data_IF_185860169575
#
_entry.id   IF_185860169575
#
_cell.length_a   1.000
_cell.length_b   1.000
_cell.length_c   1.000
_cell.angle_alpha   90.00
_cell.angle_beta   90.00
_cell.angle_gamma   90.00
#
_symmetry.space_group_name_H-M   'P 1'
#
loop_
_entity.id
_entity.type
_entity.pdbx_description
1 polymer ?
#
# COMPACT_ATOMS: atom_id res chain seq x y z
N UNK A 1 -30.50 12.77 -10.39
CA UNK A 1 -29.18 13.82 -10.04
C UNK A 1 -28.95 13.90 -8.44
N UNK A 2 -27.95 12.90 -8.40
CA UNK A 2 -27.58 13.23 -6.62
C UNK A 2 -26.49 13.69 -6.42
N UNK A 3 -26.56 14.87 -6.03
CA UNK A 3 -25.03 15.35 -5.55
C UNK A 3 -24.30 14.61 -4.48
N UNK A 4 -23.53 14.39 -5.01
CA UNK A 4 -22.07 13.63 -4.16
C UNK A 4 -21.45 14.87 -3.23
N UNK A 5 -21.24 14.72 -2.29
CA UNK A 5 -20.41 15.31 -0.94
C UNK A 5 -19.76 13.98 -0.39
N UNK A 6 -18.97 13.70 -0.75
CA UNK A 6 -18.41 12.53 -0.56
C UNK A 6 -17.22 13.08 0.89
N UNK A 7 -16.86 14.10 0.98
CA UNK A 7 -15.94 14.79 1.79
C UNK A 7 -15.98 14.58 3.36
N UNK A 8 -17.68 15.11 3.26
CA UNK A 8 -17.71 15.23 4.64
C UNK A 8 -18.30 13.52 5.27
N UNK A 9 -18.30 12.63 4.74
CA UNK A 9 -18.58 11.05 5.08
C UNK A 9 -17.23 10.75 5.40
N UNK A 10 -16.04 10.96 4.83
CA UNK A 10 -14.57 10.90 4.69
C UNK A 10 -14.01 11.50 6.16
N UNK A 11 -14.39 12.13 6.47
CA UNK A 11 -14.05 12.84 7.63
C UNK A 11 -14.18 12.17 8.78
N UNK A 12 -14.87 11.70 9.00
CA UNK A 12 -15.50 10.82 10.55
C UNK A 12 -15.49 9.17 10.25
N UNK A 13 -14.98 8.75 9.42
CA UNK A 13 -14.79 7.46 8.85
C UNK A 13 -13.48 6.80 9.20
N UNK A 14 -12.37 7.57 8.65
CA UNK A 14 -11.47 7.58 8.83
C UNK A 14 -10.33 8.32 9.43
N UNK A 15 -10.44 8.80 10.63
CA UNK A 15 -9.33 9.35 11.40
C UNK A 15 -7.92 9.26 11.14
N UNK A 16 -7.04 8.11 10.97
CA UNK A 16 -6.10 7.44 10.90
C UNK A 16 -5.28 8.10 9.30
N UNK A 17 -6.14 8.28 8.45
CA UNK A 17 -5.85 8.27 7.06
C UNK A 17 -5.63 10.13 7.40
N UNK A 18 -6.67 10.87 7.92
CA UNK A 18 -6.56 12.50 8.08
C UNK A 18 -5.29 12.57 8.84
N UNK A 19 -5.05 12.12 9.59
CA UNK A 19 -3.73 12.36 11.22
C UNK A 19 -2.69 12.21 10.09
N UNK A 20 -2.87 11.08 9.11
CA UNK A 20 -1.39 10.46 8.31
C UNK A 20 -1.23 11.79 7.25
N UNK A 21 -2.25 12.21 6.59
CA UNK A 21 -2.07 12.98 5.49
C UNK A 21 -1.77 14.69 6.21
N UNK A 22 -2.68 14.86 7.63
CA UNK A 22 -2.07 15.88 8.02
C UNK A 22 -0.57 16.33 8.74
N UNK A 23 0.20 15.05 8.92
CA UNK A 23 1.31 15.04 9.55
C UNK A 23 2.22 15.22 8.04
N UNK A 24 1.69 14.58 7.07
CA UNK A 24 2.57 15.46 5.64
C UNK A 24 2.84 16.66 5.20
N UNK A 25 1.57 17.35 5.23
CA UNK A 25 1.29 18.72 4.99
C UNK A 25 2.12 19.48 5.83
N UNK A 26 2.14 19.14 6.96
CA UNK A 26 2.87 20.24 8.46
C UNK A 26 4.07 19.81 8.36
N UNK A 27 4.99 18.69 7.64
CA UNK A 27 6.35 18.39 7.05
C UNK A 27 6.45 19.55 6.47
N UNK A 28 5.41 19.72 4.58
CA UNK A 28 5.76 20.10 4.16
C UNK A 28 6.39 21.89 4.32
N UNK A 29 5.13 21.91 5.17
CA UNK A 29 5.66 23.85 5.55
C UNK A 29 6.89 24.12 6.71
N UNK A 30 7.14 23.31 7.29
CA UNK A 30 7.85 23.22 8.21
C UNK A 30 9.25 22.96 7.69
N UNK A 31 9.46 22.42 6.42
CA UNK A 31 10.78 22.10 6.23
C UNK A 31 10.95 23.62 5.31
N UNK A 32 12.68 23.79 5.82
CA UNK A 32 13.13 24.99 4.89
C UNK A 32 12.98 25.72 3.42
N UNK A 33 12.69 26.49 3.18
CA UNK A 33 12.15 27.16 1.83
C UNK A 33 13.44 27.01 0.89
N UNK A 34 14.93 26.95 1.35
CA UNK A 34 15.79 26.60 0.34
C UNK A 34 16.08 25.20 0.42
N UNK A 35 15.51 24.14 0.43
CA UNK A 35 15.41 23.13 0.30
C UNK A 35 14.37 22.93 -1.64
N UNK A 36 14.71 22.27 -1.67
CA UNK A 36 13.63 22.16 -3.33
C UNK A 36 11.83 21.91 -3.55
N UNK A 37 11.14 21.91 -4.18
CA UNK A 37 9.83 21.65 -4.30
C UNK A 37 9.74 20.42 -3.70
N UNK A 38 11.10 19.16 -4.41
CA UNK A 38 10.78 17.84 -5.08
C UNK A 38 11.12 17.08 -4.07
N UNK A 39 12.36 17.79 -2.91
CA UNK A 39 12.65 16.96 -1.63
C UNK A 39 11.82 17.36 -0.61
N UNK A 40 11.35 18.65 -0.32
CA UNK A 40 10.35 18.50 0.52
C UNK A 40 9.56 17.73 0.07
N UNK A 41 8.28 17.79 -0.71
CA UNK A 41 7.37 16.49 -1.39
C UNK A 41 7.90 15.36 -1.09
N UNK A 42 9.14 14.86 -1.06
CA UNK A 42 9.81 13.40 -0.80
C UNK A 42 9.93 12.73 0.41
N UNK A 43 9.90 13.95 1.50
CA UNK A 43 9.90 13.77 2.38
C UNK A 43 8.84 13.82 3.17
N UNK A 44 8.02 14.55 3.01
CA UNK A 44 6.59 15.01 3.76
C UNK A 44 5.62 14.03 2.96
N UNK A 45 5.74 12.86 1.65
CA UNK A 45 5.02 11.84 1.32
C UNK A 45 6.19 10.71 1.96
N UNK A 46 7.17 10.68 2.91
CA UNK A 46 7.34 9.61 3.65
C UNK A 46 6.92 9.33 4.80
N UNK A 47 6.63 10.92 5.43
CA UNK A 47 6.09 10.76 6.88
C UNK A 47 4.59 10.34 6.61
N UNK A 48 4.10 10.76 5.70
CA UNK A 48 2.56 10.37 5.49
C UNK A 48 2.29 8.95 5.07
N UNK A 49 2.88 8.34 4.32
CA UNK A 49 3.40 6.76 3.94
C UNK A 49 4.00 5.87 5.24
N UNK A 50 4.28 6.15 6.00
CA UNK A 50 5.03 5.69 6.56
C UNK A 50 3.79 6.10 8.38
N UNK A 51 3.66 6.98 8.54
CA UNK A 51 2.75 6.71 9.55
C UNK A 51 1.45 6.37 9.45
N UNK A 52 1.27 6.43 7.52
CA UNK A 52 0.08 5.55 7.61
C UNK A 52 -0.25 4.03 7.62
N UNK A 53 0.86 3.37 7.25
CA UNK A 53 1.58 2.20 7.24
C UNK A 53 1.37 1.74 8.21
N UNK A 54 2.07 2.54 9.69
CA UNK A 54 2.05 2.37 11.21
C UNK A 54 0.88 2.54 11.67
N UNK A 55 -0.53 2.84 11.12
CA UNK A 55 -1.81 2.79 11.69
C UNK A 55 -2.65 1.96 11.08
N UNK A 56 -2.16 1.19 9.65
CA UNK A 56 -2.67 -0.40 8.96
C UNK A 56 -2.10 -0.97 10.24
N UNK A 57 -0.92 -0.97 9.89
CA UNK A 57 -0.40 -2.60 10.64
C UNK A 57 -1.35 -2.55 12.56
N UNK A 58 -1.06 -1.30 12.69
CA UNK A 58 -2.02 -1.61 14.59
C UNK A 58 -2.90 -1.86 14.32
N UNK A 59 -3.73 -1.70 13.13
CA UNK A 59 -5.44 -2.35 13.25
C UNK A 59 -5.36 -3.74 12.37
N UNK A 60 -4.42 -4.11 11.97
CA UNK A 60 -4.16 -5.50 11.27
C UNK A 60 -4.00 -6.32 12.78
N UNK A 61 -3.07 -5.77 13.55
CA UNK A 61 -2.29 -6.59 14.66
C UNK A 61 -2.92 -6.74 16.03
N UNK A 62 -4.17 -5.77 16.38
CA UNK A 62 -4.63 -5.41 17.42
C UNK A 62 -6.37 -5.60 17.14
N UNK A 63 -6.87 -6.37 16.01
CA UNK A 63 -8.43 -6.66 15.59
C UNK A 63 -8.34 -8.04 15.66
N UNK A 64 -9.08 -8.79 16.98
CA UNK A 64 -9.46 -9.98 17.22
C UNK A 64 -10.58 -10.61 16.16
N UNK A 65 -10.45 -12.23 15.12
CA UNK A 65 -10.91 -12.34 14.54
C UNK A 65 -12.49 -12.06 14.29
N UNK A 66 -13.06 -11.79 15.48
CA UNK A 66 -14.87 -11.73 15.70
C UNK A 66 -14.67 -10.32 15.17
N UNK A 67 -14.16 -9.25 15.55
CA UNK A 67 -13.72 -8.01 15.09
C UNK A 67 -13.87 -7.42 13.25
N UNK A 68 -13.13 -8.92 12.67
CA UNK A 68 -12.74 -8.26 11.38
C UNK A 68 -13.99 -8.19 10.24
N UNK A 69 -15.49 -8.85 11.13
CA UNK A 69 -16.41 -9.34 10.20
C UNK A 69 -16.91 -8.13 9.62
N UNK A 70 -17.28 -7.05 11.80
CA UNK A 70 -17.94 -6.15 11.59
C UNK A 70 -17.12 -4.60 11.02
N UNK A 71 -15.84 -4.63 11.05
CA UNK A 71 -14.73 -3.54 10.56
C UNK A 71 -15.06 -4.09 9.20
N UNK A 72 -15.23 -5.01 8.41
CA UNK A 72 -15.00 -5.39 6.88
C UNK A 72 -16.51 -4.50 6.39
N UNK A 73 -17.85 -4.88 7.15
CA UNK A 73 -18.82 -4.09 6.35
C UNK A 73 -18.59 -2.92 6.63
N UNK A 74 -18.16 -1.81 7.84
CA UNK A 74 -18.10 -0.60 7.75
C UNK A 74 -17.73 -0.18 7.22
N UNK A 75 -16.21 -0.76 6.46
CA UNK A 75 -15.30 -0.19 5.28
C UNK A 75 -16.36 -0.50 3.73
N UNK A 76 -17.33 -0.81 3.52
CA UNK A 76 -17.93 -1.00 1.89
C UNK A 76 -17.37 0.27 1.40
N UNK A 77 -18.11 1.37 1.19
CA UNK A 77 -17.89 2.06 0.10
C UNK A 77 -16.09 2.71 -0.05
N UNK A 78 -15.34 2.50 0.55
CA UNK A 78 -13.62 3.34 0.65
C UNK A 78 -13.05 2.16 0.52
N UNK A 79 -13.39 0.90 0.62
CA UNK A 79 -12.43 -0.05 0.29
C UNK A 79 -11.53 0.19 -0.79
N UNK A 80 -12.28 0.26 -1.56
CA UNK A 80 -11.53 -0.02 -3.09
C UNK A 80 -11.22 1.32 -3.75
N UNK A 81 -12.04 2.37 -3.04
CA UNK A 81 -11.45 3.56 -3.64
C UNK A 81 -10.16 4.14 -2.75
N UNK A 82 -10.00 3.61 -1.68
CA UNK A 82 -8.39 3.78 -0.81
C UNK A 82 -7.33 2.49 -1.70
N UNK A 83 -8.08 1.85 -2.11
CA UNK A 83 -6.79 0.55 -2.78
C UNK A 83 -6.49 1.12 -4.24
N UNK A 84 -7.99 2.05 -5.12
CA UNK A 84 -7.48 2.73 -6.05
C UNK A 84 -6.54 3.67 -5.38
N UNK A 85 -6.47 4.45 -5.01
CA UNK A 85 -5.55 5.88 -4.10
C UNK A 85 -4.22 5.18 -4.11
N UNK A 86 -4.26 4.55 -2.98
CA UNK A 86 -2.65 3.76 -2.49
C UNK A 86 -2.56 3.34 -3.80
N UNK A 87 -2.20 2.42 -4.30
CA UNK A 87 -2.01 2.08 -5.73
C UNK A 87 -1.86 2.91 -6.79
N UNK A 88 -1.98 3.67 -6.96
CA UNK A 88 -1.81 5.21 -7.83
C UNK A 88 -0.83 5.86 -7.26
N UNK A 89 -1.10 5.92 -6.29
CA UNK A 89 0.53 6.94 -5.38
C UNK A 89 1.19 6.09 -5.39
N UNK A 90 1.30 4.37 -5.34
CA UNK A 90 2.43 3.37 -5.33
C UNK A 90 3.36 3.75 -6.88
N UNK A 91 2.36 3.58 -7.94
CA UNK A 91 2.88 3.91 -9.41
C UNK A 91 3.54 5.45 -9.17
N UNK A 92 2.61 6.14 -8.87
CA UNK A 92 3.73 7.59 -9.61
C UNK A 92 4.93 7.68 -8.29
N UNK A 93 4.80 7.18 -6.76
CA UNK A 93 6.32 7.29 -6.87
C UNK A 93 7.61 6.34 -7.18
N UNK A 94 6.98 5.13 -7.87
CA UNK A 94 7.77 4.69 -8.60
C UNK A 94 8.25 5.94 -10.00
N UNK A 95 7.65 6.52 -10.58
CA UNK A 95 8.11 7.97 -11.47
C UNK A 95 8.88 8.76 -10.82
N UNK A 96 8.21 9.17 -9.70
CA UNK A 96 9.05 9.97 -8.87
C UNK A 96 10.82 9.58 -8.39
N UNK A 97 10.80 8.29 -8.02
CA UNK A 97 12.15 7.61 -7.83
C UNK A 97 12.85 7.26 -9.09
N UNK A 98 12.53 7.29 -9.86
CA UNK A 98 13.61 7.59 -11.49
C UNK A 98 13.61 8.81 -11.58
N UNK A 99 12.63 9.93 -11.49
CA UNK A 99 13.23 10.97 -11.79
C UNK A 99 14.26 11.49 -10.55
N UNK A 100 14.51 10.83 -9.47
CA UNK A 100 15.23 11.60 -8.62
C UNK A 100 16.59 10.66 -8.70
N UNK A 101 16.55 9.37 -8.84
CA UNK A 101 18.10 8.76 -8.88
C UNK A 101 18.76 9.58 -10.82
N UNK A 102 18.17 9.78 -11.41
CA UNK A 102 18.73 10.65 -12.51
C UNK A 102 19.21 11.99 -12.20
N UNK A 103 18.90 12.91 -10.96
CA UNK A 103 19.51 14.13 -10.44
C UNK A 103 20.46 13.35 -9.37
N UNK A 104 19.83 12.51 -8.70
CA UNK A 104 21.25 12.34 -7.56
C UNK A 104 22.50 11.49 -8.12
N UNK A 105 22.77 11.27 -9.70
CA UNK A 105 23.67 11.08 -10.22
C UNK A 105 24.96 11.97 -10.40
N UNK A 106 24.05 13.10 -10.38
CA UNK A 106 24.53 14.56 -10.71
C UNK A 106 25.00 15.24 -9.19
N UNK A 107 24.54 14.61 -7.91
CA UNK A 107 25.27 14.93 -6.88
C UNK A 107 26.51 13.80 -6.22
N UNK A 108 27.38 14.87 -5.02
CA UNK A 108 28.35 14.15 -5.04
C UNK A 108 28.39 14.20 -2.95
N UNK A 109 29.29 13.57 -2.99
CA UNK A 109 29.17 13.36 -0.87
C UNK A 109 27.86 12.68 -0.12
N UNK A 110 28.08 13.54 0.94
CA UNK A 110 26.99 13.21 1.99
C UNK A 110 25.45 13.54 1.77
N UNK A 111 25.49 14.68 0.79
CA UNK A 111 23.66 15.02 -0.69
C UNK A 111 23.87 13.90 -1.28
N UNK A 112 24.08 13.29 -1.65
CA UNK A 112 24.08 12.41 -2.66
C UNK A 112 22.91 10.75 -1.45
N UNK A 113 24.43 10.65 -0.48
CA UNK A 113 23.66 8.96 0.11
C UNK A 113 22.48 9.73 0.80
N UNK A 114 21.90 11.18 1.45
CA UNK A 114 20.71 11.50 1.54
C UNK A 114 19.29 11.22 0.95
N UNK A 115 19.45 11.78 -0.18
CA UNK A 115 18.70 11.16 -1.10
C UNK A 115 18.54 9.74 -1.74
N UNK A 116 19.46 8.64 -1.65
CA UNK A 116 19.65 7.86 -1.55
C UNK A 116 18.53 7.35 -0.59
N UNK A 117 18.82 7.14 0.69
CA UNK A 117 18.27 6.65 1.62
C UNK A 117 16.83 7.01 1.60
N UNK A 118 16.57 8.41 1.30
CA UNK A 118 14.94 8.74 1.35
C UNK A 118 14.55 7.90 -0.16
N UNK A 119 15.05 8.00 -1.32
CA UNK A 119 14.56 7.16 -2.56
C UNK A 119 13.90 5.52 -1.40
N UNK A 120 15.04 4.91 -1.01
CA UNK A 120 14.89 3.28 -0.54
C UNK A 120 13.87 3.34 0.07
N UNK A 121 13.87 4.59 1.48
CA UNK A 121 12.93 4.50 1.74
C UNK A 121 11.23 4.86 1.84
N UNK A 122 11.29 5.28 0.71
CA UNK A 122 10.16 5.65 -0.56
C UNK A 122 9.32 4.44 -1.55
N UNK A 123 10.47 3.84 -1.87
CA UNK A 123 10.45 2.35 -2.31
C UNK A 123 10.16 1.03 -1.64
N UNK A 124 10.58 1.22 -0.31
CA UNK A 124 9.95 0.59 0.69
C UNK A 124 8.85 0.75 1.73
N UNK A 125 7.98 2.24 2.13
CA UNK A 125 6.97 2.16 2.09
C UNK A 125 5.77 1.93 0.86
N UNK A 126 6.14 2.05 -0.06
CA UNK A 126 5.19 2.03 -1.06
C UNK A 126 5.17 0.74 -1.27
N UNK A 127 6.61 -0.45 -1.14
CA UNK A 127 5.93 -1.80 -1.88
C UNK A 127 5.49 -2.48 -0.30
N UNK A 128 5.68 -2.12 0.73
CA UNK A 128 4.93 -2.86 2.18
C UNK A 128 3.57 -1.82 2.07
N UNK A 129 3.05 -0.51 1.63
CA UNK A 129 1.44 -0.04 1.54
C UNK A 129 0.60 -1.13 0.54
N UNK A 130 1.20 -1.33 -0.23
CA UNK A 130 0.82 -2.02 -1.66
C UNK A 130 -0.55 -3.32 -0.82
N UNK A 131 0.63 -4.35 -0.50
CA UNK A 131 0.14 -5.54 -0.30
C UNK A 131 -0.98 -5.12 1.16
N UNK A 132 -0.54 -4.50 1.86
CA UNK A 132 -1.15 -4.39 2.98
C UNK A 132 -2.42 -3.34 2.65
N UNK A 133 -2.69 -2.50 1.44
CA UNK A 133 -3.76 -2.14 1.47
C UNK A 133 -5.01 -3.62 0.75
N UNK A 134 -4.30 -4.33 -0.31
CA UNK A 134 -5.09 -5.43 -0.95
C UNK A 134 -5.26 -6.84 0.27
N UNK A 135 -4.47 -6.44 1.20
CA UNK A 135 -5.02 -7.45 2.58
C UNK A 135 -6.47 -7.07 2.80
N UNK A 136 -6.87 -5.51 3.42
CA UNK A 136 -7.99 -5.00 4.38
C UNK A 136 -8.84 -4.86 2.78
N UNK A 137 -8.37 -5.18 1.69
CA UNK A 137 -9.78 -5.45 0.45
C UNK A 137 -9.92 -6.79 0.61
N UNK A 138 -9.29 -7.92 0.42
CA UNK A 138 -9.41 -9.53 0.71
C UNK A 138 -10.47 -9.51 1.71
N UNK A 139 -10.10 -8.88 2.92
CA UNK A 139 -10.50 -9.34 4.05
C UNK A 139 -12.08 -9.16 3.82
N UNK A 140 -12.26 -7.55 3.36
CA UNK A 140 -13.61 -6.92 3.02
C UNK A 140 -14.46 -7.97 1.66
N UNK A 141 -13.65 -8.28 0.89
CA UNK A 141 -14.58 -9.11 -0.55
C UNK A 141 -15.03 -10.64 0.38
N UNK A 142 -14.08 -10.84 1.19
CA UNK A 142 -14.47 -12.18 1.79
C UNK A 142 -15.46 -12.03 2.73
N UNK A 143 -15.19 -11.27 3.76
CA UNK A 143 -16.78 -11.22 4.27
C UNK A 143 -17.65 -10.77 4.13
N UNK A 144 -17.77 -10.04 2.68
CA UNK A 144 -18.83 -9.25 2.04
C UNK A 144 -19.72 -10.47 1.50
N UNK A 145 -19.31 -11.33 0.85
CA UNK A 145 -19.79 -12.82 0.35
C UNK A 145 -20.23 -13.55 0.83
N UNK A 146 -19.81 -13.61 2.55
CA UNK A 146 -19.62 -15.08 3.34
C UNK A 146 -21.86 -14.68 4.05
N UNK A 147 -22.15 -13.73 3.32
CA UNK A 147 -23.91 -13.65 3.94
C UNK A 147 -24.63 -14.18 2.51
N UNK A 148 -23.98 -14.50 1.92
CA UNK A 148 -24.64 -14.63 0.77
C UNK A 148 -24.47 -16.69 1.07
N UNK A 149 -25.77 -17.43 1.91
CA UNK A 149 -25.49 -18.89 2.47
C UNK A 149 -25.19 -20.25 1.49
N UNK A 150 -25.29 -19.85 0.00
CA UNK A 150 -24.84 -20.82 -1.06
C UNK A 150 -23.50 -20.28 -1.73
N UNK A 151 -22.57 -19.08 -1.35
CA UNK A 151 -22.17 -18.65 -2.36
C UNK A 151 -20.41 -19.52 -2.32
N UNK A 152 -20.04 -19.22 -3.36
CA UNK A 152 -18.14 -19.93 -3.15
C UNK A 152 -18.03 -18.77 -2.09
N UNK A 153 -16.48 -18.86 -1.62
CA UNK A 153 -15.80 -18.26 -0.76
C UNK A 153 -15.06 -17.99 -1.95
N UNK A 154 -14.41 -16.31 -1.90
CA UNK A 154 -13.73 -15.63 -2.76
C UNK A 154 -12.33 -16.39 -2.77
N UNK A 155 -12.03 -16.90 -1.11
CA UNK A 155 -10.55 -17.27 -1.17
C UNK A 155 -10.98 -18.41 -0.51
N UNK A 156 -10.31 -19.48 -0.58
CA UNK A 156 -9.95 -21.11 -0.48
C UNK A 156 -8.86 -20.94 0.44
N UNK A 157 -8.85 -21.25 2.04
CA UNK A 157 -7.56 -21.24 2.57
C UNK A 157 -7.25 -22.37 2.82
N UNK A 158 -5.90 -23.49 3.17
CA UNK A 158 -6.03 -24.54 3.51
C UNK A 158 -6.80 -25.51 4.67
N UNK A 159 -6.88 -25.98 4.42
CA UNK A 159 -8.03 -27.12 6.26
C UNK A 159 -8.98 -26.15 6.63
N UNK A 160 -9.52 -26.03 5.41
CA UNK A 160 -11.15 -25.23 5.12
C UNK A 160 -11.35 -24.47 5.87
N UNK A 161 -10.00 -23.14 6.34
CA UNK A 161 -10.34 -22.24 7.33
C UNK A 161 -11.93 -21.51 6.69
N UNK A 162 -12.74 -21.33 7.83
CA UNK A 162 -13.78 -20.93 7.57
C UNK A 162 -13.93 -19.13 7.82
N UNK A 163 -13.34 -19.07 9.20
CA UNK A 163 -12.73 -17.71 10.11
C UNK A 163 -11.18 -17.32 9.71
N UNK A 164 -10.80 -16.76 8.58
CA UNK A 164 -9.09 -16.23 8.17
C UNK A 164 -9.21 -14.98 9.23
N UNK A 165 -8.51 -15.24 9.59
CA UNK A 165 -7.62 -13.90 10.62
C UNK A 165 -7.29 -12.95 9.76
N UNK A 166 -6.82 -11.71 9.81
CA UNK A 166 -5.36 -11.15 9.09
C UNK A 166 -4.81 -11.51 8.68
N UNK A 167 -4.24 -12.27 9.40
CA UNK A 167 -2.37 -12.97 9.32
C UNK A 167 -2.27 -13.56 7.68
N UNK A 168 -3.73 -13.90 7.35
CA UNK A 168 -4.28 -14.97 6.63
C UNK A 168 -4.45 -14.14 5.52
N UNK A 169 -4.89 -13.00 5.58
CA UNK A 169 -4.96 -12.66 4.07
C UNK A 169 -3.76 -11.71 3.86
N UNK A 170 -2.68 -11.00 5.01
CA UNK A 170 -1.84 -10.71 5.23
C UNK A 170 -0.49 -11.25 4.28
N UNK A 171 -0.83 -12.91 4.54
CA UNK A 171 -0.01 -13.98 4.50
C UNK A 171 -0.14 -14.28 2.87
N UNK A 172 -1.76 -14.42 2.41
CA UNK A 172 -2.47 -14.57 0.67
C UNK A 172 -1.53 -13.28 -0.17
N UNK A 173 -1.94 -11.80 0.42
CA UNK A 173 -1.33 -10.71 0.07
C UNK A 173 -0.25 -10.65 -0.48
N UNK A 174 0.96 -10.68 0.39
CA UNK A 174 2.28 -10.69 1.36
C UNK A 174 2.84 -11.18 -0.03
N UNK A 175 2.43 -12.65 -0.22
CA UNK A 175 2.99 -13.93 -1.14
C UNK A 175 2.99 -13.60 -2.37
N UNK A 176 1.76 -13.25 -2.96
CA UNK A 176 2.11 -12.65 -4.25
C UNK A 176 2.68 -10.94 -4.35
N UNK A 177 2.63 -10.05 -3.24
CA UNK A 177 3.80 -8.94 -3.39
C UNK A 177 5.05 -9.54 -3.69
N UNK A 178 5.62 -10.51 -2.54
CA UNK A 178 7.01 -11.20 -3.04
C UNK A 178 7.52 -12.13 -4.23
N UNK A 179 6.36 -13.09 -4.55
CA UNK A 179 6.50 -13.48 -5.62
C UNK A 179 5.75 -13.57 -6.45
N UNK A 180 4.71 -12.84 -7.08
CA UNK A 180 3.53 -12.75 -8.01
C UNK A 180 2.78 -13.89 -7.88
N UNK A 181 2.98 -15.03 -6.94
CA UNK A 181 2.19 -16.23 -7.21
C UNK A 181 1.64 -16.48 -5.58
N UNK A 182 0.34 -17.35 -5.59
CA UNK A 182 -0.18 -17.78 -4.69
C UNK A 182 0.53 -19.11 -4.60
N UNK A 183 0.64 -19.24 -2.99
CA UNK A 183 1.68 -20.87 -2.55
C UNK A 183 0.53 -22.08 -2.31
N UNK A 184 -0.73 -21.95 -1.10
CA UNK A 184 -1.38 -22.70 -0.97
C UNK A 184 -3.17 -22.36 -1.03
N UNK A 185 -3.29 -20.95 -1.31
CA UNK A 185 -4.48 -20.62 -0.77
C UNK A 185 -5.15 -20.08 -2.42
N UNK A 186 -6.26 -20.56 -2.94
CA UNK A 186 -6.65 -20.76 -3.89
C UNK A 186 -7.99 -19.51 -4.22
N UNK A 187 -8.01 -18.74 -5.40
CA UNK A 187 -9.15 -18.49 -5.62
C UNK A 187 -10.48 -18.83 -6.27
N UNK A 188 -11.44 -18.54 -5.35
CA UNK A 188 -12.93 -19.52 -5.56
C UNK A 188 -13.58 -18.43 -6.58
N UNK A 189 -13.63 -17.22 -7.12
CA UNK A 189 -15.01 -16.46 -7.35
C UNK A 189 -13.73 -15.66 -8.75
N UNK A 190 -14.80 -15.29 -9.43
CA UNK A 190 -13.92 -14.79 -10.99
C UNK A 190 -14.09 -13.03 -10.60
N UNK A 191 -14.00 -12.61 -9.37
CA UNK A 191 -14.00 -11.42 -9.25
C UNK A 191 -12.79 -11.08 -8.51
N UNK A 192 -12.39 -11.90 -7.01
CA UNK A 192 -11.06 -11.87 -6.93
C UNK A 192 -10.14 -12.15 -7.60
N UNK A 193 -9.72 -13.08 -8.66
CA UNK A 193 -9.02 -13.20 -9.81
C UNK A 193 -8.57 -11.94 -10.81
N UNK A 194 -9.18 -11.15 -11.16
CA UNK A 194 -9.54 -9.85 -11.55
C UNK A 194 -8.66 -9.02 -10.50
N UNK A 195 -9.28 -9.17 -9.10
CA UNK A 195 -7.86 -8.35 -8.18
C UNK A 195 -7.01 -8.80 -7.89
N UNK A 196 -6.68 -10.36 -7.65
CA UNK A 196 -5.35 -10.80 -7.61
C UNK A 196 -4.89 -10.44 -9.16
N UNK A 197 -4.92 -10.91 -10.18
CA UNK A 197 -4.54 -10.18 -11.40
C UNK A 197 -3.60 -9.05 -11.44
N UNK A 198 -4.73 -8.07 -11.30
CA UNK A 198 -4.41 -6.31 -10.57
C UNK A 198 -3.07 -6.19 -9.59
N UNK A 199 -2.74 -7.20 -8.47
CA UNK A 199 -1.95 -7.06 -7.44
C UNK A 199 -0.81 -7.71 -8.32
N UNK A 200 -1.01 -8.83 -8.83
CA UNK A 200 0.25 -9.56 -9.44
C UNK A 200 0.89 -8.64 -10.48
N UNK A 201 0.33 -7.56 -11.44
CA UNK A 201 0.62 -6.77 -12.18
C UNK A 201 1.59 -5.78 -11.60
N UNK A 202 0.78 -4.90 -10.55
CA UNK A 202 1.57 -4.30 -9.47
C UNK A 202 2.73 -4.50 -8.59
N UNK A 203 2.84 -5.60 -8.45
CA UNK A 203 3.99 -6.58 -7.69
C UNK A 203 5.07 -7.03 -8.48
N UNK A 204 4.89 -7.32 -9.72
CA UNK A 204 5.91 -7.47 -11.08
C UNK A 204 6.28 -6.15 -11.15
N UNK A 205 5.71 -5.03 -11.63
CA UNK A 205 6.87 -3.90 -11.82
C UNK A 205 7.44 -3.49 -10.45
N UNK A 206 6.64 -3.49 -9.14
CA UNK A 206 7.81 -3.23 -7.98
C UNK A 206 8.71 -3.87 -7.74
N UNK A 207 8.75 -4.87 -8.72
CA UNK A 207 9.77 -6.22 -8.14
C UNK A 207 11.01 -5.80 -9.16
N UNK A 208 10.21 -5.65 -10.26
CA UNK A 208 11.23 -5.33 -11.43
C UNK A 208 11.92 -3.85 -11.03
N UNK A 209 10.93 -2.72 -10.68
CA UNK A 209 12.06 -1.47 -10.20
C UNK A 209 12.63 -1.80 -9.49
N UNK A 210 12.77 -2.33 -8.61
CA UNK A 210 13.57 -2.70 -6.61
C UNK A 210 14.71 -3.41 -7.36
N UNK A 211 14.35 -4.28 -8.50
CA UNK A 211 16.13 -4.99 -9.58
C UNK A 211 17.01 -3.87 -9.83
N UNK A 212 15.66 -3.20 -10.97
CA UNK A 212 16.63 -2.35 -11.37
C UNK A 212 17.28 -1.29 -10.91
N UNK A 213 16.59 -0.66 -9.66
CA UNK A 213 17.28 0.16 -8.61
C UNK A 213 18.47 -0.19 -7.94
N UNK A 214 18.87 -1.31 -7.53
CA UNK A 214 19.63 -2.39 -6.79
C UNK A 214 20.93 -2.12 -7.98
N UNK A 215 20.94 -2.52 -8.84
CA UNK A 215 22.12 -2.62 -10.33
C UNK A 215 22.26 -1.03 -10.41
N UNK A 216 21.38 -0.39 -10.64
CA UNK A 216 22.11 0.86 -10.46
C UNK A 216 23.08 1.70 -9.69
N UNK A 217 22.51 1.13 -8.41
CA UNK A 217 22.86 1.63 -7.26
C UNK A 217 24.01 0.91 -7.11
N UNK A 218 24.49 -0.20 -7.75
CA UNK A 218 25.63 -1.00 -7.35
C UNK A 218 26.69 -1.00 -7.94
N UNK A 219 26.31 -0.74 -9.33
CA UNK A 219 26.83 -0.01 -10.60
C UNK A 219 27.78 1.69 -10.05
N UNK A 220 26.60 2.32 -9.67
CA UNK A 220 27.12 3.74 -9.19
C UNK A 220 28.06 3.78 -7.62
N UNK A 221 28.39 2.80 -7.10
CA UNK A 221 29.17 2.34 -5.88
C UNK A 221 30.52 1.74 -6.56
N UNK A 222 30.56 1.39 -7.79
CA UNK A 222 31.87 0.31 -8.42
C UNK A 222 32.40 1.39 -9.18
N UNK A 223 32.02 2.59 -9.72
CA UNK A 223 32.59 3.58 -10.32
C UNK A 223 32.92 5.24 -9.50
#
# INVERSE_FOLDING_TARGET
MARFHPLKHYSHARPRLLLSVGAGIITYFLLPSHFTVLLRLMVSWNIFAWLYLFFLWLQLLRNDPKKIRLIARVQDESASMVLSIVSMACLASILVILFELSTANQLSGSTKAFHLVLTGMTLLVSWLLLPTAFTMHYAHLFYLSRDESDSVLPLIFPKEVTEPTYWDFLYFSFTIGVASQTADVSTGTSDIRRVVLLQSVLSFIFNMTILGLSINVGAGLLN
#
